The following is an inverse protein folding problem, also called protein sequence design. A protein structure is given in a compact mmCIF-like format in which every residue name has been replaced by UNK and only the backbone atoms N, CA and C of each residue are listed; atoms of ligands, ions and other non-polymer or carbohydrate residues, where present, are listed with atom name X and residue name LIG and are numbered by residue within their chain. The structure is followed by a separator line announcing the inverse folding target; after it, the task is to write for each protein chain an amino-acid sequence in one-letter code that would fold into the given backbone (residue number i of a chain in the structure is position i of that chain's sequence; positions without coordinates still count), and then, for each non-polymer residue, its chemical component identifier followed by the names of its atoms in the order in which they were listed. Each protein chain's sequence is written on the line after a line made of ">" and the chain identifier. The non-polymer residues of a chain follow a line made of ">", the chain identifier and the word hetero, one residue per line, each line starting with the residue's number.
data_IF_688033774026
#
_entry.id   IF_688033774026
#
_cell.length_a   1.000
_cell.length_b   1.000
_cell.length_c   1.000
_cell.angle_alpha   90.00
_cell.angle_beta   90.00
_cell.angle_gamma   90.00
#
_symmetry.space_group_name_H-M   'P 1'
#
loop_
_entity.id
_entity.type
_entity.pdbx_description
1 polymer ?
#
# COMPACT_ATOMS: atom_id res chain seq x y z
N UNK A 1 21.22 4.24 8.85
CA UNK A 1 20.89 4.40 8.06
C UNK A 1 21.85 4.98 7.53
N UNK A 2 22.30 4.55 5.83
CA UNK A 2 23.07 5.29 5.55
C UNK A 2 22.73 6.66 4.31
N UNK A 3 21.55 6.14 3.44
CA UNK A 3 20.41 7.01 2.85
C UNK A 3 18.83 6.75 3.18
N UNK A 4 18.03 8.04 3.07
CA UNK A 4 16.78 7.81 2.62
C UNK A 4 16.05 8.95 2.37
N UNK A 5 14.94 8.29 1.75
CA UNK A 5 14.07 9.46 1.17
C UNK A 5 12.74 9.21 1.05
N UNK A 6 11.78 9.70 1.21
CA UNK A 6 10.15 9.82 1.37
C UNK A 6 9.81 10.84 1.15
N UNK A 7 8.81 10.13 -0.10
CA UNK A 7 8.06 11.53 -0.82
C UNK A 7 6.29 11.08 -1.23
N UNK A 8 5.47 11.59 -1.09
CA UNK A 8 4.25 11.44 -0.71
C UNK A 8 3.04 12.21 -2.46
N UNK A 9 2.59 11.17 -2.97
CA UNK A 9 1.94 11.98 -4.22
C UNK A 9 0.18 11.34 -4.09
N UNK A 10 -0.91 11.96 -4.21
CA UNK A 10 -1.81 11.81 -4.51
C UNK A 10 -2.78 10.45 -5.87
N UNK A 11 -2.49 9.53 -5.40
CA UNK A 11 -2.97 8.99 -7.15
C UNK A 11 -3.66 8.18 -6.90
N UNK A 12 -4.52 7.75 -5.86
CA UNK A 12 -5.80 6.88 -5.95
C UNK A 12 -6.87 7.38 -5.43
N UNK A 13 -7.99 7.69 -5.70
CA UNK A 13 -9.42 7.83 -4.88
C UNK A 13 -9.45 7.47 -3.60
N UNK A 14 -10.25 8.62 -2.53
CA UNK A 14 -10.32 8.29 -1.10
C UNK A 14 -11.15 7.18 -1.35
N UNK A 15 -12.20 7.34 -2.01
CA UNK A 15 -13.57 6.12 -1.55
C UNK A 15 -13.73 4.83 -2.27
N UNK A 16 -12.97 5.14 -3.43
CA UNK A 16 -12.70 4.26 -4.76
C UNK A 16 -12.20 3.09 -4.78
N UNK A 17 -11.02 3.46 -3.97
CA UNK A 17 -10.13 2.60 -3.89
C UNK A 17 -9.34 1.73 -5.40
N UNK A 18 -8.27 2.26 -5.78
CA UNK A 18 -7.97 1.58 -6.84
C UNK A 18 -6.98 2.78 -7.54
N UNK A 19 -5.78 2.33 -8.38
CA UNK A 19 -4.67 3.18 -9.23
C UNK A 19 -5.82 3.96 -10.23
N UNK A 20 -5.78 5.02 -10.96
CA UNK A 20 -5.99 5.64 -11.89
C UNK A 20 -6.01 4.77 -13.70
N UNK A 21 -4.85 4.56 -13.19
CA UNK A 21 -4.44 3.19 -14.56
C UNK A 21 -5.41 2.07 -14.71
N UNK A 22 -5.25 1.64 -13.28
CA UNK A 22 -5.99 0.38 -13.51
C UNK A 22 -7.63 0.73 -14.09
N UNK A 23 -8.00 1.46 -13.43
CA UNK A 23 -9.17 1.65 -13.59
C UNK A 23 -10.08 2.52 -15.54
N UNK A 24 -9.15 3.46 -15.74
CA UNK A 24 -8.46 3.58 -16.97
C UNK A 24 -8.96 2.15 -18.20
N UNK A 25 -8.19 1.40 -17.57
CA UNK A 25 -8.07 0.48 -18.67
C UNK A 25 -9.20 -0.67 -18.29
N UNK A 26 -9.76 -0.61 -17.40
CA UNK A 26 -11.09 -1.51 -17.31
C UNK A 26 -12.26 -0.72 -17.49
N UNK A 27 -12.76 0.40 -17.79
CA UNK A 27 -13.70 1.11 -17.54
C UNK A 27 -13.26 2.73 -18.52
N UNK A 28 -12.43 2.37 -19.14
CA UNK A 28 -12.06 3.73 -20.39
C UNK A 28 -11.59 5.11 -19.89
N UNK A 29 -10.48 5.59 -20.41
CA UNK A 29 -10.03 6.79 -20.11
C UNK A 29 -11.32 7.58 -19.57
N UNK A 30 -11.06 8.24 -18.20
CA UNK A 30 -11.77 9.44 -17.95
C UNK A 30 -11.02 10.70 -18.07
N UNK A 31 -11.68 11.65 -18.30
CA UNK A 31 -11.10 13.17 -18.73
C UNK A 31 -11.51 14.13 -17.83
N UNK A 32 -11.93 13.97 -16.90
CA UNK A 32 -12.13 14.72 -15.78
C UNK A 32 -10.65 15.52 -15.05
N UNK A 33 -10.94 16.21 -14.48
CA UNK A 33 -9.79 16.83 -14.25
C UNK A 33 -8.84 16.46 -12.91
N UNK A 34 -9.91 15.92 -12.07
CA UNK A 34 -9.23 14.89 -10.85
C UNK A 34 -8.75 13.53 -11.42
N UNK A 35 -9.38 13.22 -12.91
CA UNK A 35 -8.74 12.01 -13.37
C UNK A 35 -7.33 11.89 -14.32
N UNK A 36 -7.18 13.55 -14.64
CA UNK A 36 -6.21 13.88 -14.89
C UNK A 36 -4.86 14.27 -14.19
N UNK A 37 -5.08 14.89 -13.11
CA UNK A 37 -4.26 15.25 -11.77
C UNK A 37 -3.67 13.62 -11.17
N UNK A 38 -4.32 12.99 -11.16
CA UNK A 38 -3.73 11.52 -10.82
C UNK A 38 -3.09 10.57 -11.64
N UNK A 39 -3.19 10.60 -12.49
CA UNK A 39 -2.58 10.28 -13.74
C UNK A 39 -1.10 11.09 -13.92
N UNK A 40 -1.22 12.69 -13.98
CA UNK A 40 0.01 13.32 -13.35
C UNK A 40 0.98 13.00 -11.80
N UNK A 41 0.37 12.75 -11.33
CA UNK A 41 0.53 12.21 -9.86
C UNK A 41 1.64 10.96 -9.78
N UNK A 42 0.36 10.09 -10.63
CA UNK A 42 1.28 8.32 -10.96
C UNK A 42 2.62 8.86 -11.93
N UNK A 43 2.79 9.69 -13.14
CA UNK A 43 3.61 9.67 -13.56
C UNK A 43 4.56 10.39 -12.79
N UNK A 44 4.74 11.46 -12.56
CA UNK A 44 6.07 12.22 -11.42
C UNK A 44 6.23 11.32 -10.04
N UNK A 45 5.31 10.62 -9.72
CA UNK A 45 5.77 9.70 -8.73
C UNK A 45 6.87 8.68 -8.74
N UNK A 46 6.80 7.95 -10.68
CA UNK A 46 7.77 6.73 -10.94
C UNK A 46 9.38 7.98 -11.47
N UNK A 47 8.80 8.85 -11.65
CA UNK A 47 10.15 9.74 -12.00
C UNK A 47 10.75 10.10 -11.14
N UNK A 48 10.02 10.40 -9.87
CA UNK A 48 11.19 10.70 -8.47
C UNK A 48 11.34 9.37 -7.92
N UNK A 49 10.79 8.19 -8.02
CA UNK A 49 11.38 7.13 -7.76
C UNK A 49 12.20 6.29 -8.78
N UNK A 50 12.41 6.75 -10.21
CA UNK A 50 13.51 6.44 -10.97
C UNK A 50 14.53 7.19 -10.51
N UNK A 51 14.38 8.59 -10.53
CA UNK A 51 15.81 9.13 -10.38
C UNK A 51 16.36 9.18 -8.57
N UNK A 52 15.80 8.29 -7.43
CA UNK A 52 16.24 8.00 -6.45
C UNK A 52 16.92 6.56 -6.50
N UNK A 53 16.90 6.21 -7.66
CA UNK A 53 17.11 4.79 -8.30
C UNK A 53 18.99 5.31 -8.71
N UNK A 54 18.94 5.78 -9.81
CA UNK A 54 19.99 6.62 -10.15
C UNK A 54 20.62 7.27 -9.48
N UNK A 55 20.17 7.96 -8.90
CA UNK A 55 21.09 8.92 -7.39
C UNK A 55 21.95 7.52 -6.48
N UNK A 56 21.06 6.57 -6.22
CA UNK A 56 20.98 5.69 -5.29
C UNK A 56 22.12 4.35 -5.91
N UNK A 57 22.70 4.22 -7.36
CA UNK A 57 23.35 3.40 -8.11
C UNK A 57 24.19 2.62 -7.94
N UNK A 58 25.24 3.28 -7.08
CA UNK A 58 26.53 2.96 -5.78
C UNK A 58 26.21 2.35 -5.65
N UNK A 59 25.67 3.01 -4.21
CA UNK A 59 24.43 2.16 -3.08
C UNK A 59 24.15 1.13 -3.25
N UNK A 60 23.02 0.80 -4.16
CA UNK A 60 22.20 -0.54 -4.64
C UNK A 60 23.29 -1.12 -5.48
N UNK A 61 24.92 -1.27 -6.08
CA UNK A 61 25.64 -1.95 -6.57
C UNK A 61 25.93 -2.58 -5.96
N UNK A 62 26.27 -2.02 -4.31
CA UNK A 62 26.88 -2.60 -3.52
C UNK A 62 26.26 -3.77 -2.05
N UNK A 63 24.79 -3.68 -2.79
CA UNK A 63 23.99 -4.04 -1.57
C UNK A 63 23.72 -5.48 -2.27
N UNK A 64 24.32 -6.56 -1.44
CA UNK A 64 23.60 -8.02 -1.45
C UNK A 64 22.54 -8.07 -1.52
N UNK A 65 21.52 -7.84 -1.07
CA UNK A 65 19.71 -7.88 -0.79
C UNK A 65 19.33 -6.78 -1.08
N UNK A 66 18.03 -6.45 -2.10
CA UNK A 66 17.57 -5.87 -2.01
C UNK A 66 15.83 -6.37 -1.66
N UNK A 67 15.18 -5.58 -0.62
CA UNK A 67 13.73 -6.01 -0.09
C UNK A 67 12.77 -4.86 -0.79
N UNK A 68 11.38 -5.28 -1.52
CA UNK A 68 10.95 -4.30 -2.52
C UNK A 68 9.77 -4.89 -1.70
N UNK A 69 9.06 -3.78 -0.96
CA UNK A 69 7.54 -3.94 -1.04
C UNK A 69 6.69 -2.81 -1.48
N UNK A 70 5.64 -3.25 -2.77
CA UNK A 70 4.95 -2.29 -3.79
C UNK A 70 3.44 -3.05 -3.82
N UNK A 71 3.00 -2.44 -4.45
CA UNK A 71 1.27 -2.93 -5.17
C UNK A 71 1.59 -4.03 -6.18
N UNK A 72 0.94 -5.05 -6.47
CA UNK A 72 1.31 -5.69 -7.77
C UNK A 72 1.52 -4.94 -9.26
N UNK A 73 0.49 -3.74 -9.25
CA UNK A 73 0.72 -3.16 -10.50
C UNK A 73 1.71 -1.80 -10.61
N UNK A 74 2.21 -1.36 -9.23
CA UNK A 74 3.52 -0.30 -9.26
C UNK A 74 5.05 -1.01 -9.28
N UNK A 75 5.20 -2.16 -9.45
CA UNK A 75 6.13 -3.49 -9.49
C UNK A 75 6.92 -2.76 -10.64
N UNK A 76 6.16 -2.74 -11.84
CA UNK A 76 6.89 -2.50 -13.18
C UNK A 76 7.85 -1.24 -13.30
N UNK A 77 7.35 -0.07 -12.06
CA UNK A 77 8.21 0.82 -11.88
C UNK A 77 9.95 0.36 -11.12
N UNK A 78 10.18 -0.67 -10.71
CA UNK A 78 11.62 -0.70 -10.93
C UNK A 78 12.00 -2.09 -11.23
N UNK A 79 11.40 -2.56 -12.42
CA UNK A 79 12.20 -2.81 -13.42
C UNK A 79 12.69 -2.55 -15.21
N UNK A 80 12.68 -0.89 -14.81
CA UNK A 80 12.86 -0.49 -16.16
C UNK A 80 14.11 -0.20 -16.27
N UNK A 81 15.27 -1.24 -16.79
CA UNK A 81 16.32 -1.35 -16.59
C UNK A 81 17.05 -0.25 -17.27
N UNK A 82 16.80 0.24 -18.28
CA UNK A 82 16.84 1.68 -19.01
C UNK A 82 17.20 2.86 -18.45
N UNK A 83 15.74 2.96 -17.33
CA UNK A 83 15.85 4.28 -16.19
C UNK A 83 16.57 3.70 -15.30
N UNK A 84 17.06 2.59 -14.56
CA UNK A 84 18.30 2.66 -13.71
C UNK A 84 17.41 1.37 -12.56
N UNK A 85 16.27 0.88 -13.11
CA UNK A 85 15.50 -0.66 -12.36
C UNK A 85 16.67 -1.41 -12.12
N UNK A 86 15.91 -2.86 -11.62
CA UNK A 86 16.77 -3.86 -11.72
C UNK A 86 15.77 -5.29 -12.55
N UNK A 87 17.07 -6.18 -12.99
CA UNK A 87 16.36 -7.16 -13.46
C UNK A 87 15.50 -7.77 -12.94
N UNK A 88 14.66 -8.37 -13.77
CA UNK A 88 13.01 -9.42 -13.07
C UNK A 88 13.90 -10.60 -11.92
N UNK A 89 14.82 -10.96 -12.86
CA UNK A 89 15.79 -12.07 -12.78
C UNK A 89 16.94 -11.56 -11.51
N UNK A 90 17.25 -10.69 -11.07
CA UNK A 90 18.08 -9.84 -10.33
C UNK A 90 17.85 -11.08 -8.78
N UNK A 91 18.72 -11.66 -8.72
CA UNK A 91 19.05 -12.51 -7.48
C UNK A 91 18.92 -12.10 -6.24
N UNK A 92 19.40 -10.65 -6.15
CA UNK A 92 19.12 -10.03 -4.85
C UNK A 92 17.68 -9.66 -4.38
N UNK A 93 16.80 -9.41 -5.12
CA UNK A 93 15.65 -8.87 -5.04
C UNK A 93 14.42 -9.63 -4.45
N UNK A 94 14.29 -9.57 -3.38
CA UNK A 94 13.47 -10.05 -1.98
C UNK A 94 12.15 -9.28 -1.93
N UNK A 95 11.18 -10.20 -1.35
CA UNK A 95 9.83 -9.56 -0.89
C UNK A 95 9.82 -9.60 0.36
N UNK A 96 9.48 -8.44 1.51
CA UNK A 96 9.28 -8.70 2.68
C UNK A 96 8.60 -9.87 3.01
N UNK A 97 8.90 -10.65 3.89
CA UNK A 97 7.82 -11.97 4.21
C UNK A 97 7.12 -11.91 5.45
N UNK A 98 6.75 -10.65 5.61
CA UNK A 98 5.66 -10.06 7.00
C UNK A 98 5.21 -8.83 6.49
N UNK A 99 3.53 -8.65 7.18
CA UNK A 99 3.18 -7.19 6.82
C UNK A 99 3.79 -6.22 7.43
N UNK A 100 3.19 -4.60 6.44
CA UNK A 100 3.52 -3.46 6.50
C UNK A 100 3.10 -2.75 6.32
N UNK A 101 3.25 -2.21 7.25
CA UNK A 101 2.32 -0.64 7.09
C UNK A 101 2.59 0.76 6.11
N UNK A 102 2.12 1.81 6.34
CA UNK A 102 2.56 2.97 5.41
C UNK A 102 3.80 3.26 5.51
N UNK A 103 4.10 3.32 4.05
CA UNK A 103 5.80 3.45 3.92
C UNK A 103 6.50 5.03 4.34
N UNK A 104 6.34 4.83 5.61
CA UNK A 104 7.14 6.03 6.30
C UNK A 104 8.57 5.49 7.14
N UNK A 105 9.67 6.49 7.17
CA UNK A 105 11.26 6.23 7.42
C UNK A 105 10.87 5.45 8.86
N UNK A 106 9.75 5.59 9.93
CA UNK A 106 9.79 4.85 11.24
C UNK A 106 9.42 2.84 10.50
N UNK A 107 8.56 3.18 9.54
CA UNK A 107 7.91 1.81 9.57
C UNK A 107 9.41 1.17 8.23
N UNK A 108 10.12 1.69 7.57
CA UNK A 108 11.79 1.41 6.98
C UNK A 108 12.19 0.78 8.10
N UNK A 109 12.64 1.54 9.22
CA UNK A 109 13.79 1.24 10.12
C UNK A 109 12.95 -0.19 10.99
N UNK A 110 11.73 -0.29 11.63
CA UNK A 110 10.98 -1.01 12.19
C UNK A 110 11.10 -2.57 11.29
N UNK A 111 10.79 -2.52 9.73
CA UNK A 111 10.95 -3.58 8.81
C UNK A 111 12.46 -3.90 9.11
N UNK A 112 13.07 -3.31 8.96
CA UNK A 112 15.11 -3.15 8.88
C UNK A 112 15.68 -4.36 10.32
N UNK A 113 14.82 -3.72 11.60
CA UNK A 113 14.92 -4.16 12.51
C UNK A 113 14.69 -5.63 12.86
N UNK A 114 13.40 -6.04 12.28
CA UNK A 114 12.69 -6.85 12.03
C UNK A 114 13.54 -8.17 11.22
N UNK A 115 13.88 -7.80 10.25
CA UNK A 115 14.76 -8.46 9.15
C UNK A 115 16.47 -9.13 9.68
N UNK A 116 16.58 -8.06 10.56
CA UNK A 116 18.20 -8.05 10.84
C UNK A 116 17.82 -9.00 12.64
N UNK A 117 16.77 -9.38 12.82
CA UNK A 117 16.20 -9.72 14.57
C UNK A 117 16.24 -11.81 13.83
N UNK A 118 16.71 -12.11 15.05
CA UNK A 118 16.78 -13.49 15.11
C UNK A 118 15.42 -13.90 15.87
N UNK A 119 14.94 -14.25 16.03
CA UNK A 119 13.60 -15.07 17.05
C UNK A 119 13.29 -16.47 17.48
N UNK A 120 13.93 -16.97 18.45
CA UNK A 120 13.70 -18.40 18.85
C UNK A 120 11.88 -18.30 18.75
N UNK A 121 11.26 -19.71 18.41
CA UNK A 121 9.89 -20.14 18.56
C UNK A 121 9.97 -21.27 19.38
N UNK A 122 10.89 -21.83 20.24
CA UNK A 122 10.47 -22.71 20.80
C UNK A 122 10.50 -24.35 20.18
N UNK A 123 10.06 -25.12 20.47
CA UNK A 123 9.78 -26.63 19.68
C UNK A 123 9.28 -26.14 18.15
N UNK A 124 9.48 -27.14 17.31
CA UNK A 124 8.93 -27.22 16.36
C UNK A 124 7.46 -27.27 16.42
N UNK A 125 6.87 -28.44 17.31
CA UNK A 125 5.40 -28.28 17.92
C UNK A 125 4.59 -27.07 18.02
N UNK A 126 5.43 -26.63 19.10
CA UNK A 126 4.96 -25.27 19.34
C UNK A 126 4.72 -24.30 18.48
N UNK A 127 6.28 -24.06 17.58
CA UNK A 127 5.91 -23.33 16.55
C UNK A 127 3.95 -23.52 15.76
N UNK A 128 4.11 -24.43 14.98
CA UNK A 128 3.30 -25.01 14.36
C UNK A 128 2.04 -24.66 15.07
N UNK A 129 1.64 -24.98 16.38
CA UNK A 129 0.53 -24.73 16.87
C UNK A 129 -0.19 -23.06 16.95
N UNK A 130 1.04 -22.34 17.35
CA UNK A 130 0.65 -20.90 17.31
C UNK A 130 0.57 -20.70 16.11
N UNK A 131 1.00 -20.49 15.11
CA UNK A 131 0.79 -20.66 13.79
C UNK A 131 -0.15 -20.56 13.03
N UNK A 132 -1.06 -21.77 13.79
CA UNK A 132 -2.18 -22.33 12.87
C UNK A 132 -3.18 -21.36 13.94
N UNK A 133 -2.90 -21.38 15.52
CA UNK A 133 -4.25 -20.38 16.49
C UNK A 133 -4.49 -19.41 15.95
N UNK A 134 -3.08 -18.31 15.48
CA UNK A 134 -3.12 -17.21 14.54
C UNK A 134 -3.85 -17.25 13.71
N UNK A 135 -3.98 -18.44 12.40
CA UNK A 135 -4.11 -18.33 10.92
C UNK A 135 -5.91 -18.67 11.59
N UNK A 136 -6.54 -19.17 12.87
CA UNK A 136 -7.50 -19.44 13.32
C UNK A 136 -8.25 -18.10 14.02
N UNK A 137 -7.40 -17.16 14.80
CA UNK A 137 -7.81 -16.16 15.32
C UNK A 137 -7.77 -15.36 13.56
N UNK A 138 -7.23 -15.27 12.90
CA UNK A 138 -7.41 -14.25 11.73
C UNK A 138 -8.75 -14.41 10.74
N UNK A 139 -9.08 -15.66 10.93
CA UNK A 139 -10.52 -16.05 10.03
C UNK A 139 -11.16 -15.37 11.08
N UNK A 140 -11.01 -15.54 12.42
CA UNK A 140 -12.63 -15.52 13.32
C UNK A 140 -12.63 -13.62 13.13
N UNK A 141 -11.59 -12.93 12.90
CA UNK A 141 -11.54 -11.51 12.86
C UNK A 141 -11.86 -11.27 11.47
N UNK A 142 -11.69 -11.42 10.36
CA UNK A 142 -12.03 -11.17 8.70
C UNK A 142 -13.90 -11.77 8.86
N UNK A 143 -14.31 -12.67 9.42
CA UNK A 143 -15.42 -13.13 9.60
C UNK A 143 -16.73 -11.81 10.29
N UNK A 144 -16.12 -11.75 11.58
CA UNK A 144 -16.11 -10.27 12.25
C UNK A 144 -17.10 -9.50 11.57
N UNK A 145 -15.87 -9.00 11.14
CA UNK A 145 -15.62 -7.79 10.11
C UNK A 145 -16.36 -7.85 8.55
N UNK A 146 -16.98 -8.82 8.10
CA UNK A 146 -17.74 -9.05 7.14
C UNK A 146 -19.47 -9.22 7.55
N UNK A 147 -19.13 -9.64 8.67
CA UNK A 147 -21.04 -9.43 9.64
C UNK A 147 -21.30 -7.99 9.72
N UNK A 148 -20.60 -7.29 10.25
CA UNK A 148 -20.55 -5.93 10.64
C UNK A 148 -20.52 -4.94 9.41
N UNK A 149 -20.17 -5.06 8.16
CA UNK A 149 -20.00 -4.42 7.29
C UNK A 149 -21.74 -5.21 6.04
N UNK A 150 -22.53 -6.01 6.60
CA UNK A 150 -23.62 -5.99 6.10
C UNK A 150 -24.41 -4.92 6.52
N UNK A 151 -24.60 -4.08 5.25
CA UNK A 151 -25.68 -2.95 5.46
C UNK A 151 -27.08 -4.02 4.75
N UNK A 152 -27.94 -3.83 5.65
CA UNK A 152 -29.12 -4.25 5.54
C UNK A 152 -30.43 -3.25 5.26
N UNK A 153 -30.46 -3.00 3.78
CA UNK A 153 -31.69 -1.86 3.17
C UNK A 153 -32.67 -1.58 3.90
N UNK A 154 -33.52 -2.92 4.74
CA UNK A 154 -34.65 -2.83 5.50
C UNK A 154 -34.91 -1.93 7.16
N UNK A 155 -33.81 -1.57 7.11
CA UNK A 155 -33.52 -0.45 8.29
C UNK A 155 -33.26 0.97 7.85
N UNK A 156 -34.34 1.26 7.46
CA UNK A 156 -34.63 3.08 7.23
C UNK A 156 -34.78 2.86 8.64
N UNK A 157 -33.58 4.05 9.15
CA UNK A 157 -33.86 5.10 10.36
C UNK A 157 -34.90 5.92 10.28
N UNK A 158 -35.99 6.21 10.82
CA UNK A 158 -37.00 7.16 11.11
C UNK A 158 -36.47 8.38 10.69
N UNK A 159 -36.62 9.04 9.91
CA UNK A 159 -36.31 10.59 9.93
C UNK A 159 -36.84 11.42 10.95
N UNK A 160 -36.13 11.82 11.80
CA UNK A 160 -36.64 13.01 12.87
C UNK A 160 -36.72 14.13 12.24
N UNK A 161 -37.95 14.74 12.06
CA UNK A 161 -38.15 15.92 11.69
C UNK A 161 -37.78 17.09 12.33
N UNK A 162 -37.03 17.88 11.57
CA UNK A 162 -36.38 19.31 12.27
C UNK A 162 -37.12 20.63 12.25
N UNK A 163 -36.97 20.97 13.58
CA UNK A 163 -38.02 22.30 13.44
C UNK A 163 -38.04 23.15 12.24
N UNK A 164 -39.17 23.95 12.07
CA UNK A 164 -38.77 25.08 11.22
C UNK A 164 -38.43 26.29 11.61
N UNK A 165 -38.04 26.88 10.46
CA UNK A 165 -37.16 28.38 10.36
C UNK A 165 -38.45 29.30 10.54
N UNK A 166 -38.44 30.00 11.18
CA UNK A 166 -39.04 31.42 11.29
C UNK A 166 -38.73 31.97 10.52
N UNK A 167 -39.63 33.00 9.43
CA UNK A 167 -39.10 33.75 8.48
C UNK A 167 -39.60 35.30 9.44
N UNK A 168 -38.21 35.96 9.13
CA UNK A 168 -38.02 37.27 9.74
C UNK A 168 -38.56 38.20 7.98
N UNK A 169 -39.22 39.16 8.74
CA UNK A 169 -39.62 40.03 7.78
C UNK A 169 -38.94 41.19 7.62
N UNK A 170 -38.29 41.83 6.32
CA UNK A 170 -38.43 43.63 6.15
C UNK A 170 -38.91 43.71 5.41
#
# INVERSE_FOLDING_TARGET
>A
MVVKKSFHRYVVRAKQGGAQSANDKAKGIAHSAGATLRRYNERALREDIVNVLQTWSEHLKETPLIFIRCASFQRVIFHDIEEGGFDRKDPRLRTIPFETKRPLVDEVRRVWDRLASVTSHGSMEEFLAEKTKRKQRMKTLLKKKRVEEHWDPTERPEKERSPAKEKKVS
#
